data_IF_742415013743
#
_entry.id   IF_742415013743
#
_cell.length_a   1.000
_cell.length_b   1.000
_cell.length_c   1.000
_cell.angle_alpha   90.00
_cell.angle_beta   90.00
_cell.angle_gamma   90.00
#
_symmetry.space_group_name_H-M   'P 1'
#
loop_
_entity.id
_entity.type
_entity.pdbx_description
1 polymer ?
#
# COMPACT_ATOMS: atom_id res chain seq x y z
N UNK A 1 -7.69 -30.98 20.06
CA UNK A 1 -7.27 -29.77 20.21
C UNK A 1 -8.24 -28.67 20.23
N UNK A 2 -7.84 -27.80 21.00
CA UNK A 2 -8.60 -26.31 21.00
C UNK A 2 -8.70 -25.60 19.77
N UNK A 3 -9.99 -25.41 19.45
CA UNK A 3 -9.95 -24.47 18.46
C UNK A 3 -10.09 -23.32 18.59
N UNK A 4 -8.85 -22.61 18.08
CA UNK A 4 -8.44 -21.04 18.37
C UNK A 4 -9.26 -20.35 16.90
N UNK A 5 -9.42 -18.69 17.19
CA UNK A 5 -10.12 -17.71 16.43
C UNK A 5 -8.74 -17.52 15.35
N UNK A 6 -9.22 -17.10 14.00
CA UNK A 6 -8.53 -16.99 13.51
C UNK A 6 -9.03 -15.65 12.66
N UNK A 7 -8.19 -14.70 12.06
CA UNK A 7 -8.59 -14.03 11.13
C UNK A 7 -8.63 -14.17 9.69
N UNK A 8 -9.20 -14.40 9.01
CA UNK A 8 -9.16 -15.08 7.44
C UNK A 8 -9.45 -13.82 6.20
N UNK A 9 -8.70 -13.87 5.15
CA UNK A 9 -9.01 -13.06 3.96
C UNK A 9 -10.56 -14.15 3.03
N UNK A 10 -11.86 -13.63 3.02
CA UNK A 10 -12.49 -14.17 2.76
C UNK A 10 -13.03 -13.45 1.11
N UNK A 11 -12.55 -12.31 0.75
CA UNK A 11 -13.07 -11.66 -0.47
C UNK A 11 -11.71 -10.40 -0.62
N UNK A 12 -11.66 -10.43 -1.97
CA UNK A 12 -10.80 -9.30 -2.12
C UNK A 12 -11.13 -8.43 -3.40
N UNK A 13 -10.62 -6.94 -3.10
CA UNK A 13 -11.42 -6.56 -4.58
C UNK A 13 -10.22 -5.36 -5.28
N UNK A 14 -9.55 -4.64 -6.02
CA UNK A 14 -9.05 -3.55 -6.39
C UNK A 14 -9.54 -2.54 -7.49
N UNK A 15 -9.41 -1.44 -7.47
CA UNK A 15 -9.65 -0.62 -8.51
C UNK A 15 -8.50 0.13 -8.68
N UNK A 16 -8.13 -0.21 -10.49
CA UNK A 16 -6.99 0.22 -11.07
C UNK A 16 -7.55 1.43 -12.01
N UNK A 17 -7.45 2.59 -11.59
CA UNK A 17 -7.63 4.01 -12.34
C UNK A 17 -7.30 3.49 -14.33
N UNK A 18 -7.81 4.23 -14.66
CA UNK A 18 -7.81 3.47 -16.78
C UNK A 18 -7.36 4.38 -17.10
N UNK A 19 -6.94 5.31 -16.33
CA UNK A 19 -5.89 6.67 -16.87
C UNK A 19 -4.53 6.34 -17.01
N UNK A 20 -4.26 5.75 -18.61
CA UNK A 20 -2.34 6.00 -18.23
C UNK A 20 -1.70 6.87 -18.35
N UNK A 21 -0.94 7.01 -17.58
CA UNK A 21 0.58 7.87 -17.50
C UNK A 21 1.39 7.55 -17.77
N UNK A 22 2.07 7.52 -18.98
CA UNK A 22 3.79 7.03 -19.05
C UNK A 22 4.89 7.68 -18.82
N UNK A 23 6.09 7.35 -19.21
CA UNK A 23 7.57 8.48 -18.83
C UNK A 23 7.38 9.25 -19.68
N UNK A 24 6.88 9.21 -21.07
CA UNK A 24 7.05 10.18 -21.62
C UNK A 24 6.39 11.32 -21.69
N UNK A 25 5.01 11.65 -20.89
CA UNK A 25 4.49 12.35 -20.60
C UNK A 25 4.82 13.89 -19.67
N UNK A 26 5.72 12.98 -19.37
CA UNK A 26 6.72 14.21 -18.20
C UNK A 26 8.19 15.08 -19.32
N UNK A 27 7.85 14.40 -20.29
CA UNK A 27 9.23 15.40 -21.30
C UNK A 27 9.27 16.94 -21.59
N UNK A 28 8.05 17.19 -21.45
CA UNK A 28 7.63 18.34 -21.45
C UNK A 28 7.48 19.43 -19.67
N UNK A 29 7.89 18.66 -18.56
CA UNK A 29 7.90 18.99 -17.10
C UNK A 29 8.90 19.72 -17.16
N UNK A 30 8.97 21.00 -15.95
CA UNK A 30 9.91 21.73 -15.68
C UNK A 30 10.10 21.21 -13.85
N UNK A 31 11.72 19.83 -13.86
CA UNK A 31 12.19 19.77 -13.05
C UNK A 31 13.03 20.34 -11.90
N UNK A 32 12.70 20.72 -10.69
CA UNK A 32 13.87 21.45 -9.92
C UNK A 32 14.32 20.52 -8.67
N UNK A 33 15.82 20.58 -8.31
CA UNK A 33 16.45 20.47 -6.90
C UNK A 33 15.61 20.66 -5.94
N UNK A 34 16.23 20.28 -4.84
CA UNK A 34 15.43 20.70 -3.21
C UNK A 34 16.25 21.89 -2.90
N UNK A 35 16.96 22.64 -3.88
CA UNK A 35 17.53 24.37 -3.64
C UNK A 35 16.76 25.20 -4.43
N UNK A 36 15.52 24.47 -5.18
CA UNK A 36 15.25 25.58 -6.21
C UNK A 36 15.43 25.82 -7.78
N UNK A 37 17.09 25.08 -7.80
CA UNK A 37 17.67 25.14 -8.87
C UNK A 37 16.85 23.82 -9.90
N UNK A 38 16.60 24.75 -11.11
CA UNK A 38 15.93 23.69 -12.26
C UNK A 38 17.18 22.95 -12.59
N UNK A 39 16.98 22.05 -12.68
CA UNK A 39 17.97 20.59 -13.20
C UNK A 39 18.21 20.90 -14.90
N UNK A 40 19.28 20.87 -14.77
CA UNK A 40 20.20 21.51 -16.36
C UNK A 40 20.12 20.36 -17.13
N UNK A 41 19.81 18.80 -16.98
CA UNK A 41 19.82 17.96 -17.88
C UNK A 41 18.62 17.73 -18.30
N UNK A 42 18.54 17.25 -19.75
CA UNK A 42 17.49 17.25 -20.55
C UNK A 42 16.27 15.97 -20.12
N UNK A 43 15.08 16.28 -20.38
CA UNK A 43 14.51 15.56 -19.23
C UNK A 43 14.46 14.09 -19.79
N UNK A 44 14.63 13.67 -20.73
CA UNK A 44 14.77 12.63 -21.73
C UNK A 44 15.89 11.91 -21.10
N UNK A 45 16.87 12.36 -20.27
CA UNK A 45 18.17 11.50 -19.58
C UNK A 45 17.81 11.99 -17.94
N UNK A 46 16.42 12.46 -17.42
CA UNK A 46 15.93 12.70 -16.58
C UNK A 46 15.07 11.51 -16.29
N UNK A 47 14.54 10.95 -17.19
CA UNK A 47 13.24 9.94 -17.20
C UNK A 47 14.26 8.38 -17.85
N UNK A 48 15.16 8.62 -18.58
CA UNK A 48 15.85 7.43 -18.59
C UNK A 48 16.29 6.65 -17.45
N UNK A 49 17.32 7.79 -16.18
CA UNK A 49 17.53 7.18 -15.70
C UNK A 49 16.94 7.11 -14.08
N UNK A 50 15.47 7.77 -14.11
CA UNK A 50 14.49 7.34 -13.00
C UNK A 50 13.59 5.76 -13.43
N UNK A 51 13.64 5.77 -14.90
CA UNK A 51 13.37 4.02 -14.95
C UNK A 51 14.21 2.77 -15.29
N UNK A 52 15.16 3.32 -15.01
CA UNK A 52 16.61 2.39 -14.61
C UNK A 52 16.64 2.49 -13.13
N UNK A 53 16.06 2.94 -12.17
CA UNK A 53 16.10 2.98 -11.12
C UNK A 53 15.21 2.72 -10.67
N UNK A 54 13.78 2.96 -10.84
CA UNK A 54 12.80 2.86 -10.16
C UNK A 54 11.43 1.48 -10.73
N UNK A 55 11.93 1.13 -12.37
CA UNK A 55 11.45 0.80 -12.90
C UNK A 55 10.08 0.44 -13.39
N UNK A 56 9.70 1.73 -13.24
CA UNK A 56 8.58 2.15 -13.41
C UNK A 56 8.80 3.27 -14.71
N UNK A 57 7.79 2.16 -15.58
CA UNK A 57 7.54 3.05 -17.06
C UNK A 57 6.33 3.53 -17.32
N UNK A 58 5.46 3.39 -16.36
CA UNK A 58 4.14 4.05 -16.28
C UNK A 58 3.27 3.67 -15.27
N UNK A 59 2.41 4.31 -15.03
CA UNK A 59 1.54 4.61 -13.76
C UNK A 59 -0.10 5.07 -14.42
N UNK A 60 -1.27 4.56 -13.19
CA UNK A 60 -2.55 5.20 -13.29
C UNK A 60 -3.05 6.16 -12.42
N UNK A 61 -3.84 7.41 -13.33
CA UNK A 61 -3.81 8.32 -12.82
C UNK A 61 -5.63 8.28 -12.30
N UNK A 62 -6.05 8.81 -11.04
CA UNK A 62 -7.50 8.60 -11.62
C UNK A 62 -8.31 10.19 -12.05
N UNK A 63 -9.81 9.56 -12.77
CA UNK A 63 -10.11 10.53 -13.62
C UNK A 63 -10.27 11.75 -12.73
N UNK A 64 -10.90 13.16 -13.09
CA UNK A 64 -10.96 14.13 -12.98
C UNK A 64 -12.05 14.34 -11.66
N UNK A 65 -12.77 14.02 -12.18
CA UNK A 65 -14.31 13.74 -11.21
C UNK A 65 -14.23 12.78 -10.29
N UNK A 66 -13.16 11.35 -9.78
CA UNK A 66 -13.14 10.65 -8.93
C UNK A 66 -12.19 11.33 -7.93
N UNK A 67 -12.83 10.69 -6.25
CA UNK A 67 -11.52 11.09 -5.31
C UNK A 67 -11.67 9.88 -4.59
N UNK A 68 -10.46 9.72 -4.15
CA UNK A 68 -9.99 8.87 -3.27
C UNK A 68 -11.05 7.92 -2.33
N UNK A 69 -12.33 8.41 -1.76
CA UNK A 69 -13.29 7.47 -1.13
C UNK A 69 -14.17 6.93 -2.45
N UNK A 70 -14.26 7.43 -3.83
CA UNK A 70 -14.51 6.67 -4.84
C UNK A 70 -13.72 5.74 -5.04
N UNK A 71 -12.47 5.57 -4.95
CA UNK A 71 -11.93 4.38 -5.19
C UNK A 71 -11.61 3.42 -4.39
N UNK A 72 -11.77 3.67 -2.98
CA UNK A 72 -12.00 3.03 -1.78
C UNK A 72 -13.37 2.21 -2.00
N UNK A 73 -14.60 2.91 -2.24
CA UNK A 73 -16.07 2.22 -2.73
C UNK A 73 -15.81 1.05 -3.83
N UNK A 74 -15.52 1.59 -5.12
CA UNK A 74 -15.13 0.44 -5.81
C UNK A 74 -14.55 -1.31 -5.80
N UNK A 75 -13.48 -0.56 -4.78
CA UNK A 75 -12.70 -1.74 -4.12
C UNK A 75 -13.21 -2.56 -3.47
N UNK A 76 -14.44 -1.69 -2.42
CA UNK A 76 -15.11 -2.30 -1.58
C UNK A 76 -16.19 -3.27 -2.09
N UNK A 77 -17.03 -2.83 -2.71
CA UNK A 77 -17.76 -3.59 -3.97
C UNK A 77 -17.10 -4.54 -3.99
N UNK A 78 -16.53 -4.99 -4.66
CA UNK A 78 -15.69 -6.10 -5.28
C UNK A 78 -15.40 -7.33 -4.43
N UNK A 79 -14.75 -6.38 -3.00
CA UNK A 79 -14.05 -7.35 -1.89
C UNK A 79 -15.08 -7.77 -1.62
N UNK A 80 -16.49 -7.36 -1.11
CA UNK A 80 -18.10 -8.04 -0.34
C UNK A 80 -18.25 -8.92 -1.73
N UNK A 81 -18.43 -8.53 -2.80
CA UNK A 81 -18.95 -9.91 -3.65
C UNK A 81 -18.11 -10.93 -3.53
N UNK A 82 -16.60 -10.78 -3.73
CA UNK A 82 -15.89 -11.57 -3.83
C UNK A 82 -16.10 -12.83 -2.56
N UNK A 83 -16.26 -12.02 -1.55
CA UNK A 83 -16.52 -12.63 -0.42
C UNK A 83 -18.00 -13.55 0.15
N UNK A 84 -18.73 -13.20 -1.08
CA UNK A 84 -19.77 -13.46 -0.89
C UNK A 84 -20.60 -13.93 0.56
N UNK A 85 -20.85 -12.63 1.09
CA UNK A 85 -21.00 -11.64 2.37
C UNK A 85 -22.71 -10.59 2.10
N UNK A 86 -23.43 -10.37 2.88
CA UNK A 86 -24.18 -9.28 3.03
C UNK A 86 -23.24 -8.24 3.88
N UNK A 87 -23.41 -6.81 3.08
CA UNK A 87 -22.99 -5.81 3.54
C UNK A 87 -23.35 -5.42 4.36
N UNK A 88 -24.21 -5.68 5.16
CA UNK A 88 -25.24 -5.44 6.73
C UNK A 88 -24.84 -6.29 7.93
N UNK A 89 -23.67 -7.33 7.09
CA UNK A 89 -23.04 -8.13 8.31
C UNK A 89 -21.99 -7.66 8.98
N UNK A 90 -21.08 -6.36 8.17
CA UNK A 90 -19.72 -5.80 8.44
C UNK A 90 -20.27 -5.50 10.11
N UNK A 91 -19.01 -5.50 10.47
CA UNK A 91 -18.90 -4.97 11.79
C UNK A 91 -18.42 -3.90 11.91
N UNK A 92 -17.63 -3.70 11.04
CA UNK A 92 -16.58 -2.47 10.84
C UNK A 92 -15.91 -2.14 9.58
N UNK A 93 -15.59 -0.93 9.35
CA UNK A 93 -15.09 -0.64 7.69
C UNK A 93 -14.28 0.69 8.23
N UNK A 94 -12.70 -0.01 7.97
CA UNK A 94 -11.36 0.48 8.18
C UNK A 94 -11.06 1.14 7.20
N UNK A 95 -10.93 2.41 6.31
CA UNK A 95 -10.18 2.99 5.27
C UNK A 95 -8.47 3.37 5.76
N UNK A 96 -7.44 3.34 5.22
CA UNK A 96 -6.48 3.64 5.37
C UNK A 96 -5.95 4.09 4.38
N UNK A 97 -5.62 5.42 4.67
CA UNK A 97 -4.75 6.60 3.15
C UNK A 97 -4.17 7.32 4.42
N UNK A 98 -3.30 8.37 2.90
CA UNK A 98 -2.81 9.54 3.67
C UNK A 98 -3.57 10.98 3.83
N UNK A 99 -4.20 11.25 2.15
CA UNK A 99 -4.60 12.59 2.83
C UNK A 99 -5.71 12.57 2.42
N UNK A 100 -6.80 11.58 2.35
CA UNK A 100 -8.85 12.15 2.46
C UNK A 100 -8.89 12.33 0.91
N UNK A 101 -9.71 12.78 0.55
CA UNK A 101 -10.07 13.27 -0.50
C UNK A 101 -9.91 14.69 -0.84
N UNK A 102 -9.05 14.24 -2.17
CA UNK A 102 -8.32 15.67 -2.87
C UNK A 102 -8.91 15.76 -4.11
N UNK A 103 -9.78 16.87 -4.17
CA UNK A 103 -10.24 16.77 -5.79
C UNK A 103 -9.52 17.91 -6.68
N UNK A 104 -9.14 17.33 -7.81
CA UNK A 104 -8.81 17.84 -9.21
C UNK A 104 -8.39 19.48 -8.95
N UNK A 105 -7.55 20.45 -9.43
CA UNK A 105 -7.18 21.98 -8.93
C UNK A 105 -7.95 22.63 -7.32
N UNK A 106 -8.30 21.59 -6.90
CA UNK A 106 -8.07 21.90 -5.55
C UNK A 106 -7.36 20.95 -4.28
N UNK A 107 -6.63 21.72 -3.78
CA UNK A 107 -5.56 21.15 -2.57
C UNK A 107 -5.63 21.01 -1.00
N UNK A 108 -6.78 21.46 -0.88
CA UNK A 108 -7.58 21.26 0.14
C UNK A 108 -7.94 19.92 0.11
N UNK A 109 -7.63 19.44 1.68
CA UNK A 109 -7.93 17.74 2.24
C UNK A 109 -9.22 17.94 2.53
N UNK A 110 -10.10 17.09 2.12
CA UNK A 110 -11.56 16.66 2.35
C UNK A 110 -11.19 15.44 3.37
N UNK A 111 -11.76 15.70 4.80
CA UNK A 111 -11.93 14.12 5.56
C UNK A 111 -13.27 14.51 6.51
N UNK A 112 -13.95 15.38 6.05
CA UNK A 112 -15.16 15.42 7.10
C UNK A 112 -16.39 15.31 6.31
N UNK A 113 -17.32 14.02 6.28
CA UNK A 113 -16.78 12.97 7.19
C UNK A 113 -15.64 12.05 6.63
N UNK A 114 -15.36 10.93 7.31
CA UNK A 114 -14.36 10.23 6.91
C UNK A 114 -14.96 9.76 5.88
N UNK A 115 -13.42 9.49 4.99
CA UNK A 115 -13.64 8.32 4.04
C UNK A 115 -14.65 6.83 4.32
N UNK A 116 -14.25 6.24 5.46
CA UNK A 116 -14.81 5.19 5.47
C UNK A 116 -16.35 5.25 5.24
N UNK A 117 -16.62 7.02 6.44
CA UNK A 117 -18.46 6.93 6.60
C UNK A 117 -19.25 7.15 5.09
N UNK A 118 -18.19 8.09 3.74
CA UNK A 118 -18.33 7.79 2.98
C UNK A 118 -18.43 6.58 2.08
N UNK A 119 -17.58 5.52 2.28
CA UNK A 119 -17.77 4.63 1.47
C UNK A 119 -19.14 3.23 2.10
N UNK A 120 -19.31 3.51 3.13
CA UNK A 120 -20.15 3.10 4.18
C UNK A 120 -21.59 3.79 3.58
N UNK A 121 -21.78 5.05 3.09
CA UNK A 121 -22.83 5.54 2.43
C UNK A 121 -23.10 4.70 1.25
N UNK A 122 -21.77 5.06 0.40
CA UNK A 122 -22.18 4.57 -1.27
C UNK A 122 -22.24 2.95 -1.10
N UNK A 123 -22.09 2.21 -0.47
CA UNK A 123 -22.46 0.92 -0.09
C UNK A 123 -24.03 0.96 0.36
N UNK A 124 -24.25 1.99 0.70
CA UNK A 124 -25.90 1.68 1.18
C UNK A 124 -26.33 0.86 2.09
N UNK A 125 -25.06 0.94 3.25
CA UNK A 125 -25.65 -0.09 4.39
C UNK A 125 -25.87 0.95 5.48
N UNK A 126 -27.30 0.15 5.90
CA UNK A 126 -28.18 0.24 6.43
C UNK A 126 -28.06 0.80 8.47
N UNK A 127 -27.07 -0.80 8.55
CA UNK A 127 -27.20 -1.52 9.73
C UNK A 127 -25.92 0.21 10.74
N UNK A 128 -26.47 0.66 11.70
CA UNK A 128 -26.00 1.48 12.37
C UNK A 128 -24.97 0.68 12.91
N UNK A 129 -24.53 -0.44 13.49
CA UNK A 129 -23.51 -1.19 14.09
C UNK A 129 -22.48 -1.28 13.27
N UNK A 130 -22.52 -1.58 11.97
CA UNK A 130 -21.32 -1.22 11.12
C UNK A 130 -20.20 -0.06 11.78
N UNK A 131 -19.35 0.33 11.77
CA UNK A 131 -18.19 1.34 12.72
C UNK A 131 -17.60 1.48 11.52
N UNK A 132 -17.40 2.78 10.74
CA UNK A 132 -16.76 3.42 9.74
C UNK A 132 -15.48 4.23 10.36
N UNK A 133 -14.62 3.88 10.23
CA UNK A 133 -13.24 4.91 10.63
C UNK A 133 -11.95 4.65 9.74
N UNK A 134 -11.45 5.60 9.66
CA UNK A 134 -10.19 6.74 8.84
C UNK A 134 -9.31 5.83 9.62
N UNK A 135 -8.02 5.30 9.24
CA UNK A 135 -6.24 5.05 9.86
C UNK A 135 -5.09 5.81 8.51
N UNK A 136 -4.83 6.80 9.12
CA UNK A 136 -3.96 7.23 8.54
C UNK A 136 -2.79 6.94 9.12
N UNK A 137 -1.26 6.03 8.61
CA UNK A 137 -0.93 5.45 8.81
C UNK A 137 0.57 5.18 7.74
N UNK A 138 0.20 6.28 6.71
CA UNK A 138 1.37 6.07 5.34
C UNK A 138 0.83 4.69 4.92
N UNK A 139 2.37 4.63 3.85
CA UNK A 139 2.51 3.41 3.20
C UNK A 139 1.64 1.87 3.85
N UNK A 140 2.59 1.70 5.07
CA UNK A 140 1.66 0.39 5.61
C UNK A 140 0.18 0.10 6.26
N UNK A 141 -0.48 1.36 5.87
CA UNK A 141 -2.03 1.77 6.25
C UNK A 141 -3.02 0.66 6.56
N UNK A 142 -2.79 0.05 5.22
CA UNK A 142 -3.40 -1.41 4.88
C UNK A 142 -3.14 -2.41 6.00
N UNK A 143 -1.79 -2.67 6.25
CA UNK A 143 -1.20 -3.79 6.72
C UNK A 143 -1.59 -2.91 8.33
N UNK A 144 -1.63 -2.41 8.77
CA UNK A 144 -1.91 -1.56 10.24
C UNK A 144 -3.76 -1.69 10.69
N UNK A 145 -4.50 -1.64 9.73
CA UNK A 145 -5.82 -2.13 9.40
C UNK A 145 -6.15 -3.56 9.12
N UNK A 146 -5.50 -4.34 8.80
CA UNK A 146 -5.30 -5.75 9.08
C UNK A 146 -4.93 -5.98 10.23
N UNK A 147 -3.94 -5.96 11.00
CA UNK A 147 -3.92 -5.77 12.38
C UNK A 147 -4.28 -5.71 13.12
N UNK A 148 -5.36 -4.18 13.25
CA UNK A 148 -6.42 -3.56 14.43
C UNK A 148 -7.53 -4.87 13.54
N UNK A 149 -7.83 -5.31 12.54
CA UNK A 149 -8.77 -6.03 12.48
C UNK A 149 -8.54 -7.23 13.25
N UNK A 150 -7.61 -8.06 12.92
CA UNK A 150 -7.16 -9.08 13.51
C UNK A 150 -7.72 -8.94 15.29
N UNK A 151 -6.95 -8.14 15.89
CA UNK A 151 -7.22 -7.64 17.22
C UNK A 151 -8.64 -7.95 17.72
N UNK A 152 -9.33 -7.17 16.43
CA UNK A 152 -11.03 -7.37 16.94
C UNK A 152 -11.89 -8.43 16.82
N UNK A 153 -11.34 -9.09 15.63
CA UNK A 153 -11.50 -10.80 15.91
C UNK A 153 -11.62 -11.36 16.92
N UNK A 154 -9.94 -11.07 17.31
CA UNK A 154 -9.59 -12.41 18.23
C UNK A 154 -9.75 -11.81 19.53
N UNK A 155 -10.26 -10.81 19.92
CA UNK A 155 -11.28 -10.14 20.92
C UNK A 155 -12.26 -10.86 20.77
N UNK A 156 -13.13 -11.17 20.04
CA UNK A 156 -14.29 -11.28 20.09
C UNK A 156 -15.58 -10.00 19.64
N UNK A 157 -14.68 -8.68 19.43
CA UNK A 157 -15.82 -7.69 19.42
C UNK A 157 -16.35 -7.45 18.05
N UNK A 158 -15.14 -8.24 17.09
CA UNK A 158 -16.28 -8.33 15.51
C UNK A 158 -16.02 -9.84 15.11
N UNK A 159 -16.57 -9.79 14.01
CA UNK A 159 -16.66 -11.23 13.22
C UNK A 159 -16.28 -11.15 11.47
N UNK A 160 -16.72 -9.52 11.37
CA UNK A 160 -16.55 -9.64 9.94
C UNK A 160 -16.47 -7.95 9.49
N UNK A 161 -14.95 -7.91 9.22
CA UNK A 161 -14.50 -6.43 8.88
C UNK A 161 -13.84 -6.40 7.38
N UNK A 162 -14.63 -4.93 7.08
CA UNK A 162 -13.64 -4.89 5.77
C UNK A 162 -12.51 -3.64 5.88
N UNK A 163 -11.56 -4.19 5.23
CA UNK A 163 -10.30 -3.20 5.22
C UNK A 163 -9.62 -2.81 3.75
N UNK A 164 -9.72 -1.44 3.65
CA UNK A 164 -9.57 -0.84 2.31
C UNK A 164 -8.47 0.03 2.56
N UNK A 165 -7.51 0.00 1.38
CA UNK A 165 -6.08 1.33 1.11
C UNK A 165 -6.55 1.69 -0.05
N UNK A 166 -6.50 2.94 0.06
CA UNK A 166 -6.98 3.56 -0.78
C UNK A 166 -6.15 4.98 -1.08
N UNK A 167 -5.38 5.58 -2.22
CA UNK A 167 -4.92 6.83 -2.20
C UNK A 167 -4.99 7.43 -3.97
N UNK A 168 -4.82 8.63 -3.84
CA UNK A 168 -5.06 9.75 -5.17
C UNK A 168 -3.79 10.36 -4.93
N UNK A 169 -2.34 9.49 -5.35
CA UNK A 169 -1.00 10.52 -4.77
C UNK A 169 -1.06 11.38 -5.95
N UNK A 170 -1.45 10.93 -7.33
CA UNK A 170 -1.43 12.45 -8.37
C UNK A 170 -1.42 13.48 -8.24
N UNK A 171 -2.54 14.01 -7.37
CA UNK A 171 -2.93 15.59 -6.69
C UNK A 171 -2.28 15.81 -5.65
N UNK A 172 -1.37 15.05 -4.93
CA UNK A 172 -0.65 15.72 -3.97
C UNK A 172 0.90 15.93 -4.21
N UNK A 173 1.22 15.27 -5.61
CA UNK A 173 2.50 15.05 -5.82
C UNK A 173 3.11 16.83 -6.92
N UNK A 174 4.40 16.94 -6.25
CA UNK A 174 5.11 18.25 -6.36
C UNK A 174 4.80 17.76 -8.38
N UNK A 175 4.55 18.60 -9.63
CA UNK A 175 4.87 18.42 -11.03
C UNK A 175 6.34 19.07 -10.78
N UNK A 176 7.16 19.76 -10.44
CA UNK A 176 8.49 20.23 -10.15
C UNK A 176 9.34 19.27 -9.47
N UNK A 177 8.32 18.47 -8.74
CA UNK A 177 9.63 17.58 -8.48
C UNK A 177 9.91 16.02 -9.37
N UNK A 178 10.71 15.31 -9.72
CA UNK A 178 11.09 14.27 -10.71
C UNK A 178 10.38 13.12 -9.53
N UNK A 179 10.62 13.16 -8.13
CA UNK A 179 9.81 12.09 -7.61
C UNK A 179 8.16 12.27 -7.71
N UNK A 180 7.68 12.84 -8.37
CA UNK A 180 6.41 12.57 -8.43
C UNK A 180 5.95 11.61 -9.67
N UNK A 181 7.09 11.48 -10.77
CA UNK A 181 7.33 10.01 -11.23
C UNK A 181 6.58 9.04 -10.64
N UNK A 182 6.93 8.60 -9.59
CA UNK A 182 6.69 7.75 -8.86
C UNK A 182 5.31 7.21 -8.46
N UNK A 183 4.11 8.29 -8.13
CA UNK A 183 3.22 7.63 -7.79
C UNK A 183 2.69 7.39 -8.46
N UNK A 184 1.60 6.83 -7.71
CA UNK A 184 -0.04 6.49 -8.73
C UNK A 184 -1.06 6.34 -8.23
N UNK A 185 -2.43 5.90 -8.06
CA UNK A 185 -3.42 6.23 -7.78
C UNK A 185 -4.16 4.82 -7.51
N UNK A 186 -4.67 4.66 -6.72
CA UNK A 186 -5.73 3.30 -6.91
C UNK A 186 -6.09 2.79 -5.76
N UNK A 187 -6.64 1.80 -5.85
CA UNK A 187 -7.22 1.12 -4.40
C UNK A 187 -7.77 -0.65 -3.91
N UNK A 188 -7.35 -0.97 -2.98
CA UNK A 188 -7.80 -2.52 -3.13
C UNK A 188 -7.98 -2.43 -1.33
N UNK A 189 -8.62 -3.86 -1.29
CA UNK A 189 -9.76 -3.96 -0.39
C UNK A 189 -9.58 -5.48 0.07
N UNK A 190 -10.07 -5.57 1.02
CA UNK A 190 -9.78 -7.31 1.77
C UNK A 190 -11.16 -7.10 2.87
N UNK A 191 -11.99 -8.52 2.67
CA UNK A 191 -12.60 -9.20 3.69
C UNK A 191 -11.84 -9.76 4.59
N UNK A 192 -12.27 -9.60 5.71
CA UNK A 192 -11.80 -10.95 6.89
C UNK A 192 -12.74 -10.94 7.96
N UNK A 193 -13.22 -12.42 8.10
CA UNK A 193 -14.12 -13.54 8.84
C UNK A 193 -12.88 -14.59 9.64
N UNK A 194 -14.07 -13.87 11.08
CA UNK A 194 -13.87 -15.08 12.07
C UNK A 194 -13.41 -16.78 11.24
N UNK A 195 -12.27 -17.21 12.08
CA UNK A 195 -12.44 -18.57 11.75
C UNK A 195 -12.01 -19.15 12.85
N UNK A 196 -12.70 -20.50 13.49
CA UNK A 196 -12.52 -21.77 14.11
C UNK A 196 -11.75 -22.69 13.77
N UNK A 197 -10.37 -22.87 13.73
CA UNK A 197 -9.35 -23.71 13.66
C UNK A 197 -8.55 -24.43 14.01
N UNK A 198 -8.63 -26.15 14.60
CA UNK A 198 -7.79 -26.47 15.08
C UNK A 198 -6.05 -26.37 14.41
N UNK A 199 -5.79 -25.92 13.11
CA UNK A 199 -4.69 -25.73 12.85
C UNK A 199 -4.48 -24.29 12.12
N UNK A 200 -3.16 -23.81 11.98
CA UNK A 200 -2.91 -22.17 11.99
C UNK A 200 -3.31 -22.39 10.69
N UNK A 201 -4.01 -20.84 10.33
CA UNK A 201 -4.93 -20.18 9.22
C UNK A 201 -4.56 -18.72 9.11
N UNK A 202 -5.37 -18.12 7.95
CA UNK A 202 -4.87 -16.82 7.99
C UNK A 202 -3.97 -15.77 8.89
N UNK A 203 -4.13 -14.89 9.49
CA UNK A 203 -3.50 -13.93 10.13
C UNK A 203 -1.97 -14.92 11.34
N UNK A 204 -1.14 -15.60 11.08
CA UNK A 204 -0.31 -16.09 12.16
C UNK A 204 0.60 -14.81 13.34
N UNK A 205 1.17 -14.14 12.37
CA UNK A 205 1.72 -12.85 13.30
C UNK A 205 1.85 -11.73 12.56
N UNK A 206 2.05 -10.76 13.04
CA UNK A 206 2.23 -9.75 12.83
C UNK A 206 3.55 -8.97 13.78
N UNK A 207 4.37 -7.85 13.14
CA UNK A 207 5.36 -7.11 13.38
C UNK A 207 4.76 -5.55 13.11
N UNK A 208 4.74 -4.52 13.87
CA UNK A 208 4.80 -3.30 14.04
C UNK A 208 6.24 -2.69 14.71
N UNK A 209 6.73 -1.38 13.55
CA UNK A 209 7.77 -0.36 14.06
C UNK A 209 7.39 0.72 13.90
N UNK A 210 8.03 1.47 14.58
CA UNK A 210 7.62 3.04 14.37
C UNK A 210 8.92 3.61 15.11
N UNK A 211 9.61 4.19 13.94
CA UNK A 211 11.12 4.84 13.98
C UNK A 211 11.23 6.52 13.79
N UNK A 212 10.08 6.97 14.06
CA UNK A 212 9.68 8.28 14.37
C UNK A 212 10.81 9.12 14.59
N UNK A 213 11.10 9.05 15.88
CA UNK A 213 12.16 9.88 16.84
C UNK A 213 13.36 10.57 15.58
N UNK A 214 13.59 10.01 15.10
CA UNK A 214 15.33 9.77 14.30
C UNK A 214 14.85 10.37 12.26
N UNK A 215 13.65 9.84 12.40
CA UNK A 215 12.97 9.43 10.51
C UNK A 215 11.74 10.29 10.29
N UNK A 216 11.14 10.92 11.19
CA UNK A 216 9.98 11.63 11.02
C UNK A 216 10.27 12.34 9.80
N UNK A 217 10.75 12.90 9.33
CA UNK A 217 11.17 13.78 8.19
C UNK A 217 11.35 13.37 6.85
N UNK A 218 11.65 11.89 6.37
CA UNK A 218 11.72 11.36 5.83
C UNK A 218 10.80 11.32 4.24
N UNK A 219 9.77 11.10 5.05
CA UNK A 219 8.38 11.35 3.94
C UNK A 219 7.62 12.80 4.80
N UNK A 220 7.17 13.74 4.25
CA UNK A 220 6.87 14.83 4.61
C UNK A 220 5.99 16.07 3.74
N UNK A 221 5.15 16.75 4.43
CA UNK A 221 4.59 17.65 3.44
C UNK A 221 5.77 19.27 3.16
N UNK A 222 5.78 19.66 2.35
CA UNK A 222 7.11 20.36 1.58
C UNK A 222 6.47 21.56 0.78
N UNK A 223 6.94 22.73 0.35
CA UNK A 223 7.00 23.73 -0.76
C UNK A 223 6.95 22.86 -1.50
N UNK A 224 6.80 23.07 -3.20
CA UNK A 224 6.80 22.79 -4.29
C UNK A 224 8.22 23.83 -4.53
N UNK A 225 9.17 22.94 -4.98
CA UNK A 225 11.01 22.89 -5.68
C UNK A 225 10.89 23.85 -6.59
N UNK A 226 9.99 24.17 -7.16
CA UNK A 226 9.71 25.77 -8.12
C UNK A 226 9.54 26.93 -7.38
N UNK A 227 11.05 27.51 -7.11
CA UNK A 227 11.03 28.78 -6.41
C UNK A 227 9.78 30.02 -6.65
N UNK A 228 9.23 29.96 -7.44
CA UNK A 228 7.75 30.80 -8.23
C UNK A 228 6.73 30.44 -8.76
N UNK A 229 5.75 31.30 -8.56
CA UNK A 229 4.61 30.88 -9.65
C UNK A 229 3.49 30.43 -8.30
N UNK A 230 2.25 30.11 -8.80
CA UNK A 230 0.82 29.88 -8.13
C UNK A 230 1.10 28.90 -7.38
N UNK A 231 1.98 27.61 -7.37
CA UNK A 231 2.75 26.84 -6.57
C UNK A 231 3.20 26.52 -5.71
N UNK A 232 4.29 27.50 -5.72
CA UNK A 232 5.26 27.62 -4.88
C UNK A 232 5.04 27.82 -3.31
N UNK A 233 3.49 28.13 -2.96
CA UNK A 233 3.34 28.56 -1.46
C UNK A 233 2.05 27.02 -1.05
N UNK A 234 1.92 26.19 -2.16
CA UNK A 234 1.31 24.84 -2.16
C UNK A 234 2.19 23.96 -1.84
N UNK A 235 1.51 22.81 -0.75
CA UNK A 235 1.86 21.80 0.35
C UNK A 235 1.90 20.33 -0.55
N UNK A 236 3.28 19.83 -0.91
CA UNK A 236 2.98 18.57 -1.70
C UNK A 236 3.27 17.76 -0.98
N UNK A 237 3.52 16.17 -1.04
CA UNK A 237 4.36 14.98 -0.98
C UNK A 237 5.85 15.39 -0.82
N UNK A 238 6.82 15.02 -0.23
CA UNK A 238 8.51 15.31 -0.47
C UNK A 238 8.72 14.08 0.39
N UNK A 239 9.59 14.02 0.00
CA UNK A 239 10.94 12.97 0.05
C UNK A 239 12.31 12.83 0.61
N UNK A 240 12.74 12.11 1.12
CA UNK A 240 14.38 12.36 1.09
C UNK A 240 14.74 10.74 1.14
N UNK A 241 14.98 10.77 -0.39
CA UNK A 241 14.83 9.10 -1.02
C UNK A 241 16.16 8.74 -0.65
N UNK A 242 17.02 8.91 -0.66
CA UNK A 242 18.26 8.60 -0.50
C UNK A 242 18.81 8.03 0.68
N UNK A 243 18.33 8.58 2.15
CA UNK A 243 18.07 8.30 3.64
C UNK A 243 17.06 6.96 3.42
N UNK A 244 15.64 7.25 2.99
CA UNK A 244 14.86 6.14 2.93
C UNK A 244 15.67 4.94 2.25
N UNK A 245 15.80 5.11 1.20
CA UNK A 245 16.28 3.82 0.71
C UNK A 245 17.43 3.01 1.57
N UNK A 246 18.32 3.85 2.39
CA UNK A 246 19.26 2.91 3.18
C UNK A 246 18.50 2.30 4.26
N UNK A 247 17.40 3.21 5.00
CA UNK A 247 16.91 2.74 5.77
C UNK A 247 15.74 1.85 5.69
N UNK A 248 15.29 1.95 4.67
CA UNK A 248 14.25 0.12 4.20
C UNK A 248 15.07 -0.41 4.01
N UNK A 249 16.56 -0.60 3.57
CA UNK A 249 17.19 -1.58 2.84
C UNK A 249 17.68 -2.77 4.36
N UNK A 250 17.42 -1.82 5.55
CA UNK A 250 18.55 -1.78 6.57
C UNK A 250 17.12 -2.68 7.66
N UNK A 251 15.89 -1.72 7.65
CA UNK A 251 14.97 -2.16 8.96
C UNK A 251 13.64 -3.14 8.18
N UNK A 252 13.33 -3.05 6.66
CA UNK A 252 12.07 -4.00 6.22
C UNK A 252 12.64 -5.74 6.22
N UNK A 253 13.59 -5.93 5.92
CA UNK A 253 14.24 -7.38 6.07
C UNK A 253 14.08 -7.82 7.19
N UNK A 254 14.56 -6.92 8.57
CA UNK A 254 14.90 -7.50 9.89
C UNK A 254 13.38 -7.83 10.94
N UNK A 255 12.37 -6.61 10.10
CA UNK A 255 11.03 -6.64 10.45
C UNK A 255 10.15 -7.52 9.72
N UNK A 256 11.09 -8.08 8.96
CA UNK A 256 10.18 -9.60 8.54
C UNK A 256 10.33 -10.81 8.50
N UNK A 257 11.75 -10.22 9.45
CA UNK A 257 12.67 -11.71 9.90
C UNK A 257 11.75 -12.37 10.90
N UNK A 258 11.74 -10.74 12.33
CA UNK A 258 11.51 -10.66 13.23
C UNK A 258 9.55 -11.33 13.61
N UNK A 259 8.89 -10.67 12.21
CA UNK A 259 7.85 -11.77 12.39
C UNK A 259 7.81 -13.22 11.83
N UNK A 260 8.30 -13.24 11.17
CA UNK A 260 8.50 -15.00 10.74
C UNK A 260 8.84 -15.81 11.72
N UNK A 261 9.85 -15.19 13.12
CA UNK A 261 10.48 -15.66 13.96
C UNK A 261 9.17 -15.89 15.57
N UNK A 262 8.35 -14.95 15.51
CA UNK A 262 7.38 -15.09 16.13
C UNK A 262 6.22 -15.58 15.21
N UNK A 263 6.13 -16.35 14.00
CA UNK A 263 4.89 -17.18 13.74
C UNK A 263 5.88 -18.76 13.74
N UNK A 264 6.76 -18.74 14.06
CA UNK A 264 7.57 -20.10 13.80
C UNK A 264 7.64 -20.90 12.40
N UNK A 265 7.38 -19.56 11.75
CA UNK A 265 7.42 -19.97 9.94
C UNK A 265 9.02 -19.60 9.78
N UNK A 266 9.80 -20.80 8.86
CA UNK A 266 10.91 -20.56 7.81
C UNK A 266 10.49 -20.19 6.88
N UNK A 267 11.24 -19.05 6.84
CA UNK A 267 11.75 -18.16 5.09
C UNK A 267 11.43 -19.19 4.05
N UNK A 268 12.32 -20.34 4.43
CA UNK A 268 12.04 -21.63 3.22
C UNK A 268 10.30 -22.13 2.96
N UNK A 269 9.63 -21.83 3.59
CA UNK A 269 8.36 -22.25 3.48
C UNK A 269 7.15 -21.35 3.31
N UNK A 270 7.83 -19.97 2.55
CA UNK A 270 7.48 -18.83 2.36
C UNK A 270 7.67 -18.81 0.98
N UNK A 271 5.40 -18.91 0.42
CA UNK A 271 5.41 -19.23 -0.87
C UNK A 271 5.45 -17.70 -1.49
N UNK A 272 5.10 -16.62 -1.16
CA UNK A 272 5.60 -15.77 -1.91
C UNK A 272 5.92 -14.11 -0.37
N UNK A 273 6.51 -13.07 -1.11
CA UNK A 273 6.70 -12.15 -0.44
C UNK A 273 6.51 -11.04 -0.85
N UNK A 274 4.84 -10.54 -0.39
CA UNK A 274 4.74 -9.37 -0.81
C UNK A 274 5.03 -7.78 -0.38
N UNK A 275 5.78 -6.90 -0.91
CA UNK A 275 6.03 -5.59 -0.36
C UNK A 275 5.50 -4.84 -0.70
N UNK A 276 5.30 -3.54 0.37
CA UNK A 276 5.22 -2.44 -0.75
C UNK A 276 6.18 -1.76 -1.97
N UNK A 277 5.51 -1.85 -3.14
CA UNK A 277 6.59 -1.30 -4.42
C UNK A 277 6.51 0.35 -4.36
N UNK A 278 7.77 0.71 -3.65
CA UNK A 278 8.01 1.97 -4.08
C UNK A 278 9.31 2.32 -4.87
N UNK A 279 9.56 1.35 -5.36
CA UNK A 279 10.98 1.68 -6.10
C UNK A 279 11.77 -0.08 -6.86
N UNK A 280 11.73 -0.66 -8.20
CA UNK A 280 11.77 -2.37 -8.09
C UNK A 280 13.22 -2.29 -7.86
N UNK A 281 14.35 -1.51 -7.93
CA UNK A 281 15.89 -2.05 -7.79
C UNK A 281 15.93 -1.81 -5.50
N UNK A 282 14.96 -1.09 -5.26
CA UNK A 282 15.11 -1.03 -3.62
C UNK A 282 14.40 -2.55 -2.85
N UNK A 283 13.13 -3.04 -3.71
CA UNK A 283 12.42 -4.05 -3.42
C UNK A 283 12.85 -5.15 -3.55
N UNK A 284 14.18 -5.56 -4.82
CA UNK A 284 14.46 -6.41 -5.19
C UNK A 284 15.95 -6.64 -3.75
N UNK A 285 16.47 -5.38 -3.52
CA UNK A 285 17.63 -5.55 -2.25
C UNK A 285 16.94 -5.80 -1.15
N UNK A 286 15.66 -5.28 -0.70
CA UNK A 286 15.20 -5.66 0.38
C UNK A 286 15.11 -7.44 0.50
N UNK A 287 14.60 -7.72 -0.73
CA UNK A 287 14.46 -8.81 -0.79
C UNK A 287 15.54 -9.94 -0.57
N UNK A 288 16.77 -9.69 -0.64
CA UNK A 288 18.28 -10.21 -1.44
C UNK A 288 19.06 -9.99 0.29
N UNK A 289 18.71 -8.84 1.10
CA UNK A 289 18.62 -8.52 1.74
C UNK A 289 18.07 -9.63 3.28
N UNK A 290 16.63 -9.87 2.93
CA UNK A 290 15.98 -10.89 3.40
C UNK A 290 16.61 -12.25 3.68
N UNK A 291 17.08 -12.79 2.45
CA UNK A 291 17.52 -13.95 2.21
C UNK A 291 18.81 -14.18 3.04
N UNK A 292 19.75 -13.24 2.83
CA UNK A 292 21.23 -13.37 3.59
C UNK A 292 21.08 -13.30 4.73
N UNK A 293 19.70 -12.39 5.77
CA UNK A 293 19.72 -12.36 7.12
C UNK A 293 19.45 -14.13 7.68
N UNK A 294 19.52 -14.75 6.60
CA UNK A 294 19.24 -16.20 6.59
C UNK A 294 20.34 -16.92 6.46
N UNK A 295 21.24 -16.39 5.56
CA UNK A 295 22.37 -17.44 5.19
C UNK A 295 21.63 -18.19 4.60
N UNK A 296 20.85 -17.81 3.15
CA UNK A 296 20.41 -18.15 2.19
C UNK A 296 20.76 -17.52 0.67
N UNK A 297 21.19 -18.43 0.10
CA UNK A 297 22.18 -17.48 -1.27
C UNK A 297 20.96 -17.75 -2.18
N UNK A 298 20.41 -18.93 -2.63
CA UNK A 298 19.61 -19.35 -3.64
C UNK A 298 18.31 -18.34 -3.31
N UNK A 299 17.42 -17.90 -3.84
CA UNK A 299 16.37 -16.78 -3.61
C UNK A 299 15.52 -17.72 -4.70
N UNK A 300 14.10 -18.20 -4.53
CA UNK A 300 13.34 -18.47 -5.54
C UNK A 300 12.83 -17.94 -6.42
N UNK A 301 13.31 -18.48 -7.88
CA UNK A 301 12.38 -17.33 -9.17
C UNK A 301 10.82 -17.43 -8.80
N UNK A 302 10.40 -15.83 -8.80
CA UNK A 302 9.14 -15.34 -8.63
C UNK A 302 8.48 -15.55 -7.29
N UNK A 303 9.41 -15.53 -6.48
CA UNK A 303 8.85 -15.13 -4.87
C UNK A 303 8.08 -14.25 -4.42
N UNK A 304 8.25 -13.14 -5.22
CA UNK A 304 8.94 -11.51 -4.94
C UNK A 304 7.77 -10.94 -6.03
N UNK A 305 6.49 -10.91 -6.43
CA UNK A 305 5.47 -11.02 -7.73
C UNK A 305 5.70 -9.02 -7.46
N UNK A 306 5.79 -8.50 -8.77
CA UNK A 306 6.27 -6.78 -8.84
C UNK A 306 5.12 -6.71 -10.00
N UNK A 307 4.32 -5.40 -9.54
CA UNK A 307 3.63 -5.22 -10.69
C UNK A 307 3.87 -3.20 -10.84
N UNK A 308 5.06 -2.94 -10.33
CA UNK A 308 5.71 -1.64 -10.04
C UNK A 308 5.85 -0.74 -11.40
N UNK A 309 5.97 -1.56 -12.58
CA UNK A 309 6.91 -1.14 -13.85
C UNK A 309 5.16 -0.56 -14.56
N UNK A 310 4.43 -0.89 -14.35
CA UNK A 310 3.21 -0.51 -15.50
C UNK A 310 1.69 0.13 -13.68
N UNK A 311 1.89 -0.47 -13.09
CA UNK A 311 1.16 0.41 -11.81
C UNK A 311 1.41 1.92 -11.06
N UNK A 312 2.74 1.77 -11.28
CA UNK A 312 3.88 2.67 -9.99
C UNK A 312 3.15 2.48 -8.79
N UNK A 313 3.93 3.57 -7.97
CA UNK A 313 3.72 3.58 -6.65
C UNK A 313 2.41 4.18 -6.01
N UNK A 314 1.36 3.21 -5.61
CA UNK A 314 -0.39 3.62 -5.17
C UNK A 314 -0.09 3.63 -3.44
N UNK A 315 1.01 3.59 -3.00
CA UNK A 315 0.89 4.01 -1.41
C UNK A 315 0.71 2.87 -0.97
N UNK A 316 -0.88 2.77 0.11
CA UNK A 316 -1.71 2.02 1.06
C UNK A 316 -1.98 1.07 0.46
N UNK A 317 -2.47 1.28 -1.02
CA UNK A 317 -3.09 0.36 -2.16
C UNK A 317 -2.16 -0.51 -3.05
N UNK A 318 -0.68 -0.69 -2.91
CA UNK A 318 -0.09 -1.46 -3.52
C UNK A 318 -0.59 -2.82 -3.26
N UNK A 319 -0.39 -3.18 -2.11
CA UNK A 319 -0.14 -4.66 -1.23
C UNK A 319 -1.67 -4.99 -1.47
N UNK A 320 -2.60 -4.44 -1.05
CA UNK A 320 -4.13 -5.25 -1.37
C UNK A 320 -4.48 -5.19 -3.10
N UNK A 321 -3.95 -4.55 -3.54
CA UNK A 321 -3.95 -4.36 -5.30
C UNK A 321 -3.16 -5.91 -5.63
N UNK A 322 -2.14 -5.75 -5.37
CA UNK A 322 -1.55 -7.05 -5.69
C UNK A 322 -1.96 -8.19 -5.22
N UNK A 323 -2.85 -8.19 -4.36
CA UNK A 323 -3.31 -9.72 -3.61
C UNK A 323 -4.14 -9.98 -4.29
N UNK A 324 -5.07 -8.84 -4.88
CA UNK A 324 -6.12 -9.41 -5.42
C UNK A 324 -6.00 -9.75 -6.71
N UNK A 325 -5.13 -8.90 -7.60
CA UNK A 325 -4.31 -9.78 -8.70
C UNK A 325 -3.94 -11.15 -9.29
N UNK A 326 -2.97 -11.39 -7.98
CA UNK A 326 -2.93 -12.71 -7.45
C UNK A 326 -3.72 -14.11 -7.38
N UNK A 327 -4.59 -13.36 -6.88
CA UNK A 327 -6.10 -14.50 -6.07
C UNK A 327 -6.51 -14.66 -7.12
N UNK A 328 -6.89 -13.73 -8.47
CA UNK A 328 -8.01 -13.47 -9.40
C UNK A 328 -6.96 -14.11 -10.75
N UNK A 329 -5.62 -14.00 -10.34
CA UNK A 329 -5.38 -15.08 -11.62
C UNK A 329 -4.39 -13.74 -12.96
N UNK A 330 -4.86 -12.71 -12.80
CA UNK A 330 -4.43 -11.87 -13.65
C UNK A 330 -3.10 -11.79 -13.39
N UNK A 331 -1.95 -12.47 -12.80
CA UNK A 331 -0.85 -11.98 -13.14
C UNK A 331 0.01 -13.38 -13.05
N UNK A 332 -0.17 -13.97 -14.42
CA UNK A 332 0.04 -15.21 -15.03
C UNK A 332 1.28 -16.40 -14.26
N UNK A 333 1.92 -16.02 -14.34
CA UNK A 333 3.29 -16.22 -13.25
C UNK A 333 2.99 -16.52 -11.81
N UNK A 334 2.32 -15.71 -11.64
CA UNK A 334 2.47 -15.65 -9.79
C UNK A 334 0.91 -16.63 -9.41
N UNK A 335 1.22 -17.62 -8.75
CA UNK A 335 -0.21 -18.25 -7.73
C UNK A 335 0.12 -18.19 -6.71
N UNK A 336 -1.04 -18.19 -5.67
CA UNK A 336 -1.04 -18.87 -4.23
C UNK A 336 -2.47 -19.79 -4.19
N UNK A 337 -1.91 -20.81 -3.14
CA UNK A 337 -2.65 -21.79 -3.35
C UNK A 337 -3.58 -22.13 -1.75
N UNK A 338 -4.46 -22.66 -1.73
CA UNK A 338 -4.97 -23.04 -0.29
C UNK A 338 -3.69 -23.74 0.43
N UNK A 339 -2.92 -22.84 1.78
CA UNK A 339 -2.16 -24.20 2.56
C UNK A 339 -0.55 -23.41 2.02
N UNK A 340 -0.66 -22.23 1.04
CA UNK A 340 0.61 -21.54 1.04
C UNK A 340 0.81 -20.54 2.51
N UNK A 341 2.39 -20.29 2.79
CA UNK A 341 2.31 -18.95 3.55
C UNK A 341 2.96 -17.93 2.79
N UNK A 342 2.42 -16.87 3.09
CA UNK A 342 2.55 -15.78 2.32
C UNK A 342 3.48 -14.67 3.54
N UNK A 343 4.36 -13.80 3.07
CA UNK A 343 4.74 -12.65 3.85
C UNK A 343 3.70 -11.04 3.13
N UNK A 344 3.57 -10.49 3.62
CA UNK A 344 3.26 -8.98 3.46
C UNK A 344 3.90 -8.00 4.44
N UNK A 345 4.40 -7.21 3.65
CA UNK A 345 5.45 -6.26 4.65
C UNK A 345 4.94 -5.13 3.65
N UNK A 346 5.27 -3.64 4.54
CA UNK A 346 5.29 -2.06 4.01
C UNK A 346 5.94 -1.30 5.44
N UNK A 347 6.53 -0.26 4.28
CA UNK A 347 7.37 0.61 5.36
C UNK A 347 6.83 2.02 4.02
N UNK A 348 6.59 3.56 5.30
CA UNK A 348 6.11 4.49 4.95
C UNK A 348 6.58 5.63 6.18
N UNK A 349 6.04 6.30 5.50
CA UNK A 349 5.55 8.13 6.47
C UNK A 349 5.33 7.92 7.70
N UNK A 350 6.22 8.23 8.54
CA UNK A 350 6.45 8.36 10.00
C UNK A 350 7.51 7.55 10.43
N UNK A 351 8.51 6.63 9.60
CA UNK A 351 9.20 5.50 9.18
C UNK A 351 8.02 4.41 9.97
N UNK A 352 7.11 4.15 9.79
CA UNK A 352 6.00 3.34 10.61
C UNK A 352 6.88 1.43 9.14
N UNK A 353 6.91 0.62 9.98
CA UNK A 353 6.70 -0.97 8.82
C UNK A 353 6.10 -1.56 9.84
N UNK A 354 5.36 -2.21 9.22
CA UNK A 354 4.41 -3.42 9.06
C UNK A 354 4.49 -4.62 8.18
N UNK A 355 4.75 -5.74 9.64
CA UNK A 355 5.33 -7.29 8.78
C UNK A 355 3.70 -8.08 8.93
N UNK A 356 3.68 -8.64 8.06
CA UNK A 356 2.60 -9.80 8.37
C UNK A 356 2.87 -11.27 7.82
N UNK A 357 2.67 -12.75 8.37
CA UNK A 357 2.68 -13.76 8.19
C UNK A 357 1.67 -13.87 7.97
N UNK A 358 0.66 -14.36 6.84
CA UNK A 358 -0.47 -15.17 6.75
C UNK A 358 -0.48 -16.50 5.76
N UNK A 359 -1.31 -17.52 6.09
CA UNK A 359 -1.45 -18.78 5.57
C UNK A 359 -2.91 -18.68 4.68
N UNK A 360 -3.07 -19.09 3.88
CA UNK A 360 -3.78 -18.98 2.57
C UNK A 360 -4.88 -19.90 3.26
#
# INVERSE_FOLDING_TARGET
>A
MERKIYSVITGTGTYIPSKLVKNEDFLASEFYDTSGKKLDKPNSEIIDKFEEISTIAERRYASSNLVTSDLAGFAAVEAIKTAKIDKEELDYIIVAHNFGDVRKGNKQLDIVPSLAARVKFHLGIKNPNTVAYDLPFGCPGWLQAMIQADYYIKSGDARKILVIGAEILSRVSDPHDRDSMLYSDGAGAAVLETRKSSSPIGILAHKTRSDTFLYSKMLYMGKSYKPSGPEHEEMFLKMNGRRLYQYALETVPQAIKDCLEKSKVSLRDIKKVLIHQANGKMDDAILQRLYTLYGIEDIPENVMPMTISWLGNSSVATIPTLLDLILKKKLNTHKIKKGDTIVLASVGAGMNINALVYKM
#
